data_IF_338186377205
#
_entry.id   IF_338186377205
#
_cell.length_a   1.000
_cell.length_b   1.000
_cell.length_c   1.000
_cell.angle_alpha   90.00
_cell.angle_beta   90.00
_cell.angle_gamma   90.00
#
_symmetry.space_group_name_H-M   'P 1'
#
loop_
_entity.id
_entity.type
_entity.pdbx_description
1 polymer ?
#
# COMPACT_ATOMS: atom_id res chain seq x y z
N UNK A 1 30.36 -1.90 2.87
CA UNK A 1 30.48 -4.35 3.56
C UNK A 1 28.87 -3.68 3.09
N UNK A 2 28.25 -4.08 2.88
CA UNK A 2 26.71 -4.80 2.59
C UNK A 2 26.67 -5.48 4.15
N UNK A 3 26.35 -5.52 5.10
CA UNK A 3 26.00 -6.16 6.29
C UNK A 3 24.92 -7.49 5.81
N UNK A 4 25.60 -8.67 5.56
CA UNK A 4 25.05 -9.47 5.28
C UNK A 4 23.77 -10.03 6.97
N UNK A 5 22.91 -8.72 6.81
CA UNK A 5 21.84 -8.77 7.96
C UNK A 5 20.95 -10.20 7.58
N UNK A 6 20.51 -10.84 8.62
CA UNK A 6 19.78 -12.22 8.26
C UNK A 6 18.72 -12.48 9.57
N UNK A 7 17.38 -12.63 9.54
CA UNK A 7 16.38 -12.35 10.04
C UNK A 7 16.38 -13.80 11.05
N UNK A 8 16.69 -15.11 9.84
CA UNK A 8 16.56 -16.21 10.36
C UNK A 8 15.04 -16.32 9.71
N UNK A 9 14.45 -15.76 9.77
CA UNK A 9 12.95 -15.88 9.33
C UNK A 9 13.03 -16.02 7.93
N UNK A 10 12.38 -16.92 6.98
CA UNK A 10 12.16 -16.96 5.76
C UNK A 10 10.94 -16.34 5.13
N UNK A 11 10.55 -16.44 3.67
CA UNK A 11 9.44 -15.62 3.76
C UNK A 11 7.84 -16.67 3.49
N UNK A 12 8.47 -18.21 3.10
CA UNK A 12 7.76 -19.00 3.53
C UNK A 12 6.64 -19.40 4.88
N UNK A 13 7.10 -18.37 5.84
CA UNK A 13 7.16 -17.98 7.31
C UNK A 13 6.02 -17.08 7.76
N UNK A 14 6.03 -16.41 6.90
CA UNK A 14 5.68 -14.61 6.98
C UNK A 14 4.74 -14.56 5.95
N UNK A 15 4.40 -15.37 4.88
CA UNK A 15 3.33 -14.93 3.47
C UNK A 15 2.45 -15.90 3.96
N UNK A 16 1.52 -14.99 2.97
CA UNK A 16 0.25 -15.57 2.73
C UNK A 16 0.06 -16.19 1.77
N UNK A 17 -0.26 -17.54 2.08
CA UNK A 17 -0.17 -18.66 1.49
C UNK A 17 -1.49 -18.88 0.60
N UNK A 18 -2.65 -18.18 0.55
CA UNK A 18 -3.92 -17.95 -0.31
C UNK A 18 -4.54 -16.74 -0.41
N UNK A 19 -3.22 -15.64 -0.92
CA UNK A 19 -4.03 -14.53 -1.01
C UNK A 19 -4.48 -14.33 -1.89
N UNK A 20 -5.68 -13.13 -1.89
CA UNK A 20 -6.99 -12.79 -2.57
C UNK A 20 -6.66 -12.72 -4.08
N UNK A 21 -7.16 -13.66 -4.80
CA UNK A 21 -7.14 -13.25 -6.30
C UNK A 21 -8.37 -13.30 -7.20
N UNK A 22 -8.10 -12.65 -8.57
CA UNK A 22 -8.94 -12.51 -9.79
C UNK A 22 -8.41 -13.19 -11.20
N UNK A 23 -9.44 -13.06 -12.09
CA UNK A 23 -9.38 -13.90 -13.24
C UNK A 23 -8.82 -12.61 -13.81
N UNK A 24 -7.95 -12.67 -15.33
CA UNK A 24 -7.63 -11.34 -16.05
C UNK A 24 -8.60 -10.52 -16.01
N UNK A 25 -10.04 -11.40 -16.80
CA UNK A 25 -11.22 -10.89 -17.53
C UNK A 25 -12.22 -10.14 -16.33
N UNK A 26 -11.86 -10.34 -15.32
CA UNK A 26 -12.64 -9.43 -13.79
C UNK A 26 -12.91 -7.93 -14.21
N UNK A 27 -13.91 -7.82 -14.04
CA UNK A 27 -14.12 -6.27 -14.21
C UNK A 27 -13.35 -5.62 -12.57
N UNK A 28 -12.71 -4.00 -13.16
CA UNK A 28 -12.35 -3.20 -11.96
C UNK A 28 -13.23 -2.77 -10.63
N UNK A 29 -14.59 -2.80 -11.18
CA UNK A 29 -15.77 -2.69 -10.19
C UNK A 29 -15.68 -4.01 -9.40
N UNK A 30 -15.95 -5.04 -10.13
CA UNK A 30 -15.75 -6.57 -9.14
C UNK A 30 -14.35 -6.36 -8.46
N UNK A 31 -13.34 -6.21 -8.92
CA UNK A 31 -12.24 -5.90 -8.29
C UNK A 31 -11.83 -5.02 -6.87
N UNK A 32 -12.59 -4.12 -7.30
CA UNK A 32 -12.87 -3.24 -6.03
C UNK A 32 -13.59 -3.73 -4.84
N UNK A 33 -14.65 -4.27 -5.16
CA UNK A 33 -15.49 -4.61 -4.73
C UNK A 33 -14.87 -6.03 -3.42
N UNK A 34 -14.47 -6.78 -4.15
CA UNK A 34 -13.50 -7.92 -3.83
C UNK A 34 -12.44 -7.26 -2.49
N UNK A 35 -11.83 -6.26 -3.21
CA UNK A 35 -10.61 -5.76 -2.17
C UNK A 35 -11.76 -5.21 -0.86
N UNK A 36 -12.81 -4.90 -0.76
CA UNK A 36 -13.37 -4.26 -0.22
C UNK A 36 -13.98 -5.37 0.88
N UNK A 37 -14.34 -6.26 0.31
CA UNK A 37 -15.22 -7.61 0.98
C UNK A 37 -14.02 -8.46 1.96
N UNK A 38 -12.84 -8.46 1.40
CA UNK A 38 -11.98 -9.15 1.57
C UNK A 38 -11.19 -8.73 2.78
N UNK A 39 -11.31 -7.25 2.46
CA UNK A 39 -10.09 -6.42 3.42
C UNK A 39 -8.36 -6.65 2.74
N UNK A 40 -8.82 -6.39 1.87
CA UNK A 40 -7.36 -6.27 1.39
C UNK A 40 -7.07 -4.80 0.44
N UNK A 41 -5.92 -4.52 0.29
CA UNK A 41 -5.53 -3.50 -0.99
C UNK A 41 -4.89 -3.00 -2.29
N UNK A 42 -4.82 -5.03 -2.29
CA UNK A 42 -4.17 -5.46 -3.90
C UNK A 42 -4.68 -7.10 -3.76
N UNK A 43 -5.09 -7.01 -5.27
CA UNK A 43 -5.51 -8.27 -5.74
C UNK A 43 -3.77 -8.67 -6.70
N UNK A 44 -4.12 -10.09 -6.53
CA UNK A 44 -3.16 -10.77 -7.44
C UNK A 44 -3.74 -11.28 -8.68
N UNK A 45 -3.36 -11.30 -10.11
CA UNK A 45 -4.33 -11.33 -11.07
C UNK A 45 -3.66 -12.86 -11.93
N UNK A 46 -4.43 -13.71 -11.70
CA UNK A 46 -3.80 -15.17 -12.02
C UNK A 46 -4.79 -16.25 -12.82
N UNK A 47 -3.95 -16.71 -13.59
CA UNK A 47 -4.82 -17.38 -14.91
C UNK A 47 -4.31 -18.94 -15.00
N UNK A 48 -4.70 -20.02 -14.72
CA UNK A 48 -4.36 -21.37 -14.87
C UNK A 48 -3.33 -21.44 -13.70
N UNK A 49 -3.32 -20.96 -12.30
CA UNK A 49 -1.94 -20.32 -11.34
C UNK A 49 -0.77 -19.94 -11.81
N UNK A 50 -0.64 -19.39 -12.97
CA UNK A 50 0.27 -18.76 -13.12
C UNK A 50 -0.20 -17.26 -12.89
N UNK A 51 0.99 -16.44 -12.23
CA UNK A 51 1.24 -15.03 -12.09
C UNK A 51 0.61 -14.31 -13.27
N UNK A 52 -0.16 -12.94 -13.26
CA UNK A 52 -0.24 -12.27 -14.91
C UNK A 52 -0.05 -11.05 -14.84
N UNK A 53 0.02 -10.40 -13.38
CA UNK A 53 0.31 -9.22 -12.37
C UNK A 53 -0.77 -9.13 -11.31
N UNK A 54 -0.44 -7.94 -10.87
CA UNK A 54 -1.37 -7.47 -9.56
C UNK A 54 -2.07 -6.17 -9.50
N UNK A 55 -3.10 -5.66 -9.00
CA UNK A 55 -3.72 -4.84 -9.03
C UNK A 55 -3.93 -4.19 -7.62
N UNK A 56 -3.93 -3.09 -7.37
CA UNK A 56 -3.58 -2.19 -6.14
C UNK A 56 -4.81 -1.13 -6.09
N UNK A 57 -5.48 -0.47 -5.37
CA UNK A 57 -6.49 -0.05 -5.10
C UNK A 57 -6.04 1.67 -5.22
N UNK A 58 -4.50 1.96 -5.53
CA UNK A 58 -4.11 2.82 -6.26
C UNK A 58 -3.56 2.55 -7.65
N UNK A 59 -3.34 1.65 -7.78
CA UNK A 59 -4.03 1.46 -9.47
C UNK A 59 -4.87 2.44 -9.90
N UNK A 60 -6.01 1.40 -9.53
CA UNK A 60 -7.45 2.05 -9.70
C UNK A 60 -8.16 3.08 -9.41
N UNK A 61 -7.53 4.00 -8.63
CA UNK A 61 -7.25 5.47 -8.49
C UNK A 61 -6.70 6.36 -9.97
N UNK A 62 -5.59 5.73 -9.82
CA UNK A 62 -4.43 6.47 -10.59
C UNK A 62 -4.95 6.22 -12.21
N UNK A 63 -5.04 5.01 -12.26
CA UNK A 63 -5.47 5.00 -13.90
C UNK A 63 -6.86 4.55 -14.83
N UNK A 64 -7.68 4.06 -13.60
CA UNK A 64 -9.14 4.24 -13.86
C UNK A 64 -10.09 5.53 -13.52
N UNK A 65 -10.12 6.20 -12.35
CA UNK A 65 -10.69 6.87 -12.02
C UNK A 65 -10.50 7.94 -12.45
N UNK A 66 -9.19 8.68 -11.88
CA UNK A 66 -8.79 9.93 -12.22
C UNK A 66 -8.67 10.21 -14.11
N UNK A 67 -8.96 8.69 -14.66
CA UNK A 67 -8.85 9.19 -16.33
C UNK A 67 -10.01 8.69 -16.70
N UNK A 68 -11.13 9.32 -15.58
CA UNK A 68 -12.75 8.62 -15.53
C UNK A 68 -12.67 8.06 -16.72
N UNK A 69 -12.63 6.74 -16.86
CA UNK A 69 -12.51 5.64 -17.35
C UNK A 69 -13.66 4.69 -16.49
N UNK A 70 -14.85 3.88 -17.45
CA UNK A 70 -15.55 3.33 -16.80
C UNK A 70 -14.97 2.40 -16.24
N UNK A 71 -15.45 2.06 -14.79
CA UNK A 71 -14.80 0.64 -14.32
C UNK A 71 -15.45 -0.90 -14.31
N UNK A 72 -16.75 -0.55 -15.07
CA UNK A 72 -17.56 -1.97 -15.57
C UNK A 72 -16.91 -2.69 -16.89
N UNK A 73 -16.35 -1.97 -17.62
CA UNK A 73 -16.04 -2.21 -18.93
C UNK A 73 -14.69 -2.61 -19.43
N UNK A 74 -13.69 -2.06 -18.34
CA UNK A 74 -12.44 -2.40 -18.18
C UNK A 74 -12.19 -3.42 -17.14
N UNK A 75 -11.24 -4.54 -18.29
CA UNK A 75 -11.11 -5.69 -17.09
C UNK A 75 -9.46 -5.35 -16.35
N UNK A 76 -9.10 -6.08 -15.42
CA UNK A 76 -7.98 -6.41 -14.73
C UNK A 76 -6.97 -6.27 -15.78
N UNK A 77 -6.80 -7.53 -16.68
CA UNK A 77 -5.61 -7.25 -17.15
C UNK A 77 -5.33 -6.24 -17.86
N UNK A 78 -6.21 -4.92 -18.46
CA UNK A 78 -5.90 -4.03 -19.09
C UNK A 78 -4.93 -2.86 -18.00
N UNK A 79 -5.30 -2.96 -16.81
CA UNK A 79 -5.09 -2.04 -15.90
C UNK A 79 -3.65 -2.69 -14.62
N UNK A 80 -4.17 -3.39 -14.38
CA UNK A 80 -3.04 -4.18 -13.79
C UNK A 80 -1.32 -4.26 -14.00
N UNK A 81 -0.31 -4.14 -13.04
CA UNK A 81 1.04 -4.21 -13.14
C UNK A 81 1.37 -5.62 -13.56
N UNK A 82 1.96 -6.20 -14.82
CA UNK A 82 2.38 -7.06 -15.10
C UNK A 82 3.57 -7.22 -14.93
N UNK A 83 4.53 -6.47 -14.94
CA UNK A 83 6.21 -6.82 -14.50
C UNK A 83 6.01 -6.90 -13.06
N UNK A 84 5.86 -8.09 -12.26
CA UNK A 84 5.83 -7.98 -11.07
C UNK A 84 6.75 -8.45 -10.39
N UNK A 85 7.77 -7.82 -9.18
CA UNK A 85 8.85 -8.38 -8.75
C UNK A 85 8.36 -9.09 -7.44
N UNK A 86 9.16 -10.68 -7.50
CA UNK A 86 8.40 -11.86 -7.20
C UNK A 86 10.03 -12.60 -6.00
N UNK A 87 9.42 -13.19 -5.16
CA UNK A 87 10.48 -13.57 -4.44
C UNK A 87 10.61 -15.19 -4.14
N UNK A 88 11.52 -15.45 -4.00
CA UNK A 88 11.35 -17.48 -3.47
C UNK A 88 11.33 -17.79 -2.28
N UNK A 89 10.39 -18.29 -1.79
CA UNK A 89 9.71 -18.73 -0.22
C UNK A 89 11.01 -19.48 0.65
N UNK A 90 11.80 -19.86 0.11
CA UNK A 90 13.44 -20.05 0.83
C UNK A 90 14.40 -18.37 1.52
N UNK A 91 13.78 -17.34 1.04
CA UNK A 91 14.63 -16.30 1.18
C UNK A 91 14.15 -15.34 2.57
N UNK A 92 15.28 -15.00 2.74
CA UNK A 92 15.28 -14.12 4.63
C UNK A 92 14.22 -13.01 4.12
N UNK A 93 13.43 -12.96 5.09
CA UNK A 93 12.84 -11.65 5.23
C UNK A 93 13.67 -10.23 5.05
N UNK A 94 14.76 -10.33 5.58
CA UNK A 94 15.61 -8.69 5.09
C UNK A 94 15.77 -8.97 3.64
N UNK A 95 15.90 -10.01 2.86
CA UNK A 95 16.11 -9.94 1.59
C UNK A 95 15.13 -9.49 1.05
N UNK A 96 13.67 -9.94 1.45
CA UNK A 96 12.56 -9.93 0.70
C UNK A 96 11.69 -7.99 1.30
N UNK A 97 12.74 -7.31 2.05
CA UNK A 97 12.61 -6.28 2.25
C UNK A 97 13.44 -5.10 1.60
N UNK A 98 14.51 -5.40 1.75
CA UNK A 98 15.44 -4.69 0.77
C UNK A 98 14.90 -5.01 -0.70
N UNK A 99 14.25 -5.81 -1.31
CA UNK A 99 13.55 -6.23 -2.70
C UNK A 99 12.37 -5.11 -3.13
N UNK A 100 11.46 -5.20 -1.97
CA UNK A 100 10.73 -4.20 -1.64
C UNK A 100 11.22 -2.76 -1.85
N UNK A 101 12.18 -2.16 -1.08
CA UNK A 101 12.99 -0.88 -0.82
C UNK A 101 13.43 -0.44 -2.68
N UNK A 102 13.99 -1.69 -3.14
CA UNK A 102 14.34 -1.17 -4.58
C UNK A 102 13.97 -1.08 -5.30
N UNK A 103 12.54 -2.26 -4.98
CA UNK A 103 11.42 -2.07 -6.21
C UNK A 103 10.74 -0.52 -6.42
N UNK A 104 10.62 -0.27 -4.66
CA UNK A 104 9.28 0.99 -4.48
C UNK A 104 8.29 0.21 -4.75
N UNK A 105 8.10 -1.02 -4.09
CA UNK A 105 6.90 -1.87 -3.92
C UNK A 105 6.56 -1.80 -2.89
N UNK A 106 5.04 -3.14 -2.31
CA UNK A 106 4.58 -3.15 -0.69
C UNK A 106 4.40 -4.54 -0.60
N UNK A 107 4.25 -4.93 -1.77
CA UNK A 107 3.69 -6.63 -2.22
C UNK A 107 4.71 -7.16 -3.01
N UNK A 108 5.07 -8.43 -2.75
CA UNK A 108 6.33 -9.52 -3.45
C UNK A 108 5.22 -10.55 -3.34
N UNK A 109 4.54 -11.45 -4.22
CA UNK A 109 4.14 -12.31 -4.82
C UNK A 109 5.95 -13.55 -4.74
N UNK A 110 5.46 -14.84 -4.01
CA UNK A 110 5.71 -15.67 -3.35
C UNK A 110 5.96 -16.93 -4.78
N UNK A 111 7.22 -16.86 -5.19
CA UNK A 111 7.42 -17.71 -6.52
C UNK A 111 8.08 -18.75 -6.08
N UNK A 112 7.58 -19.98 -6.48
CA UNK A 112 8.12 -21.43 -6.14
C UNK A 112 8.41 -21.82 -7.56
N UNK A 113 9.68 -21.96 -8.31
CA UNK A 113 9.77 -22.15 -9.76
C UNK A 113 8.93 -21.34 -10.28
N UNK A 114 8.40 -21.65 -11.09
CA UNK A 114 6.91 -21.30 -12.10
C UNK A 114 5.65 -20.85 -11.29
N UNK A 115 5.57 -21.35 -10.08
CA UNK A 115 4.06 -21.56 -9.22
C UNK A 115 4.06 -20.79 -8.03
N UNK A 116 3.21 -19.74 -8.24
CA UNK A 116 2.99 -18.58 -7.08
C UNK A 116 2.41 -19.29 -6.00
N UNK A 117 2.98 -19.60 -5.01
CA UNK A 117 2.42 -20.27 -3.54
C UNK A 117 2.08 -19.20 -2.55
N UNK A 118 2.27 -18.05 -2.60
CA UNK A 118 1.88 -17.09 -2.08
C UNK A 118 2.10 -16.16 -1.92
N UNK A 119 1.85 -14.86 -1.02
CA UNK A 119 2.00 -13.25 -1.31
C UNK A 119 2.56 -12.59 0.05
N UNK A 120 3.80 -11.74 0.07
CA UNK A 120 3.83 -11.39 1.11
C UNK A 120 4.20 -9.95 1.22
N UNK A 121 3.52 -9.27 2.17
CA UNK A 121 3.31 -8.33 2.11
C UNK A 121 4.26 -7.53 3.10
N UNK A 122 4.59 -5.92 3.03
CA UNK A 122 5.53 -5.07 4.17
C UNK A 122 4.22 -5.54 5.48
N UNK A 123 3.15 -5.31 5.32
CA UNK A 123 2.41 -5.59 6.83
C UNK A 123 2.83 -6.85 7.23
N UNK A 124 2.98 -8.10 6.45
CA UNK A 124 3.30 -9.36 6.88
C UNK A 124 4.51 -9.23 7.53
N UNK A 125 5.41 -8.54 7.19
CA UNK A 125 6.71 -8.48 7.17
C UNK A 125 6.73 -7.90 9.24
N UNK A 126 6.17 -6.57 9.06
CA UNK A 126 5.90 -5.91 10.31
C UNK A 126 5.48 -6.66 11.03
N UNK A 127 4.45 -7.76 11.46
CA UNK A 127 4.19 -8.45 12.48
C UNK A 127 5.13 -9.06 12.68
N UNK A 128 6.19 -9.75 11.92
CA UNK A 128 7.26 -10.69 12.81
C UNK A 128 8.54 -9.84 13.38
N UNK A 129 9.17 -8.98 12.28
CA UNK A 129 9.98 -8.18 12.77
C UNK A 129 9.70 -7.01 12.54
N UNK A 130 8.84 -5.66 13.65
CA UNK A 130 8.54 -4.48 13.59
C UNK A 130 10.07 -3.30 13.54
N UNK A 131 11.40 -4.21 13.96
CA UNK A 131 12.33 -3.47 14.06
C UNK A 131 12.91 -3.13 12.67
N UNK A 132 12.56 -3.75 11.77
CA UNK A 132 13.35 -3.38 10.05
C UNK A 132 12.30 -2.54 9.46
N UNK A 133 11.02 -1.80 10.16
CA UNK A 133 10.97 -0.65 9.84
C UNK A 133 11.29 0.34 9.34
N UNK A 134 12.56 0.97 10.07
CA UNK A 134 13.80 1.82 9.99
C UNK A 134 14.44 1.64 8.20
N UNK A 135 14.68 0.45 8.03
CA UNK A 135 14.99 0.08 6.58
C UNK A 135 14.60 1.06 5.40
N UNK A 136 13.03 0.93 5.58
CA UNK A 136 11.63 1.57 4.67
C UNK A 136 11.76 2.92 5.13
N UNK A 137 12.21 3.59 5.77
CA UNK A 137 12.49 5.04 6.70
C UNK A 137 12.45 6.00 5.55
N UNK A 138 14.12 5.67 5.21
CA UNK A 138 15.05 6.04 3.83
C UNK A 138 14.23 6.91 2.40
N UNK A 139 13.62 5.77 2.19
CA UNK A 139 12.57 6.73 0.86
C UNK A 139 11.54 7.19 1.28
N UNK A 140 10.74 6.37 2.06
CA UNK A 140 9.05 6.86 2.52
C UNK A 140 9.05 8.03 2.93
N UNK A 141 9.97 8.65 4.18
CA UNK A 141 9.95 10.01 4.54
C UNK A 141 10.04 11.47 3.73
N UNK A 142 11.04 11.10 2.80
CA UNK A 142 11.39 12.64 2.44
C UNK A 142 10.92 12.66 1.09
N UNK A 143 9.94 11.89 0.38
CA UNK A 143 9.42 12.18 -1.10
C UNK A 143 7.83 12.53 -0.71
N UNK A 144 7.53 12.22 0.28
CA UNK A 144 5.92 12.41 0.42
C UNK A 144 5.95 14.12 1.27
N UNK A 145 6.74 14.66 1.56
CA UNK A 145 6.19 16.53 2.06
C UNK A 145 6.55 17.07 0.91
N UNK A 146 7.19 16.79 -0.24
CA UNK A 146 7.30 17.51 -1.37
C UNK A 146 6.02 17.44 -2.41
N UNK A 147 5.23 16.32 -2.18
CA UNK A 147 4.37 15.71 -3.33
C UNK A 147 2.45 15.30 -2.28
N UNK A 148 2.70 15.39 -1.42
CA UNK A 148 1.20 15.58 -0.28
C UNK A 148 1.44 17.04 -0.12
N UNK A 149 0.71 17.91 -0.51
CA UNK A 149 0.06 19.18 -0.04
C UNK A 149 -0.24 18.64 1.32
N UNK A 150 0.32 18.54 2.47
CA UNK A 150 0.11 18.47 3.91
C UNK A 150 -1.26 19.72 3.94
N UNK A 151 -2.67 18.96 3.78
CA UNK A 151 -3.76 19.99 3.98
C UNK A 151 -3.74 20.84 4.59
N UNK A 152 -3.07 21.47 5.24
CA UNK A 152 -2.92 22.76 6.39
C UNK A 152 -1.28 22.78 6.29
N UNK A 153 -1.81 24.08 6.40
CA UNK A 153 -0.62 25.13 6.72
C UNK A 153 0.45 24.52 8.37
N UNK A 154 1.13 25.73 9.38
CA UNK A 154 1.42 24.83 10.36
C UNK A 154 0.46 24.32 11.57
N UNK A 155 0.80 23.19 11.09
CA UNK A 155 -0.66 22.38 12.01
C UNK A 155 -0.28 23.01 13.62
N UNK A 156 -0.48 23.64 14.29
CA UNK A 156 0.24 24.07 15.71
C UNK A 156 -1.42 22.94 16.70
N UNK A 157 -0.91 22.43 17.57
CA UNK A 157 -1.06 22.11 18.98
C UNK A 157 -1.44 23.11 19.97
N UNK A 158 -2.78 23.12 20.20
CA UNK A 158 -3.44 24.31 20.84
C UNK A 158 -5.03 24.05 21.86
N UNK A 159 -5.75 24.92 21.77
CA UNK A 159 -7.48 24.93 21.97
C UNK A 159 -7.50 25.77 20.67
N UNK A 160 -8.57 25.19 20.42
CA UNK A 160 -9.58 25.54 19.39
C UNK A 160 -10.49 26.61 19.54
N UNK A 161 -10.08 28.05 19.24
CA UNK A 161 -10.92 29.32 19.85
C UNK A 161 -12.26 28.70 19.15
N UNK A 162 -12.65 28.64 18.21
CA UNK A 162 -14.87 28.03 18.42
C UNK A 162 -14.96 27.08 19.32
N UNK A 163 -14.12 26.08 19.60
CA UNK A 163 -14.91 24.66 21.02
C UNK A 163 -14.37 24.80 21.98
N UNK A 164 -13.42 25.50 22.51
CA UNK A 164 -12.19 25.47 23.69
C UNK A 164 -11.69 24.43 23.75
N UNK A 165 -11.92 23.15 22.80
CA UNK A 165 -11.19 21.71 23.18
C UNK A 165 -9.53 21.84 22.62
N UNK A 166 -8.98 20.94 23.50
CA UNK A 166 -7.52 20.79 22.63
C UNK A 166 -7.76 19.71 21.73
N UNK A 167 -6.77 20.49 20.36
CA UNK A 167 -6.86 19.64 19.04
C UNK A 167 -4.98 19.65 18.93
N UNK A 168 -4.67 18.61 18.86
CA UNK A 168 -3.14 18.34 17.63
C UNK A 168 -3.29 19.01 16.08
N UNK A 169 -4.39 19.20 15.93
CA UNK A 169 -4.35 19.48 14.67
C UNK A 169 -5.52 20.85 13.92
N UNK A 170 -4.88 21.88 14.75
CA UNK A 170 -5.46 23.11 14.72
C UNK A 170 -5.16 23.80 13.50
N UNK A 171 -6.07 24.78 11.68
CA UNK A 171 -6.12 25.19 11.00
C UNK A 171 -6.16 26.34 11.68
N UNK A 172 -5.33 27.59 10.71
CA UNK A 172 -6.09 29.21 11.02
C UNK A 172 -6.61 29.39 9.60
N UNK A 173 -8.32 29.67 10.19
CA UNK A 173 -8.83 30.03 9.09
C UNK A 173 -9.14 31.36 9.64
N UNK A 174 -8.96 32.57 9.20
CA UNK A 174 -9.14 33.76 8.87
C UNK A 174 -8.89 34.71 10.07
N UNK A 175 -8.05 33.57 10.83
CA UNK A 175 -6.74 34.83 11.65
C UNK A 175 -7.34 33.51 12.81
N UNK A 176 -8.42 32.61 12.85
CA UNK A 176 -8.85 32.04 14.42
C UNK A 176 -8.14 30.27 13.97
N UNK A 177 -7.60 29.85 14.96
CA UNK A 177 -6.94 28.33 15.12
C UNK A 177 -8.06 27.29 15.30
N UNK A 178 -8.96 26.64 14.70
CA UNK A 178 -9.94 26.32 14.43
C UNK A 178 -10.07 24.56 14.19
N UNK A 179 -9.86 23.28 15.39
CA UNK A 179 -10.05 22.17 15.32
C UNK A 179 -10.90 21.40 13.60
N UNK A 180 -10.17 20.51 13.33
CA UNK A 180 -10.71 20.12 11.80
C UNK A 180 -12.64 20.19 12.22
N UNK A 181 -13.54 19.98 13.19
CA UNK A 181 -14.07 19.88 13.43
C UNK A 181 -15.21 21.26 13.13
N UNK A 182 -14.39 22.26 13.63
CA UNK A 182 -14.93 23.45 13.62
C UNK A 182 -14.75 24.28 12.10
N UNK A 183 -13.24 23.68 11.67
CA UNK A 183 -13.28 24.29 10.54
C UNK A 183 -14.22 23.69 9.28
N UNK A 184 -14.14 22.81 9.42
CA UNK A 184 -15.53 21.93 8.48
C UNK A 184 -16.54 22.84 8.28
N UNK A 185 -16.82 23.36 9.10
CA UNK A 185 -18.54 24.24 9.82
C UNK A 185 -18.06 25.99 8.71
N UNK A 186 -17.09 26.43 8.91
CA UNK A 186 -17.03 27.52 8.00
C UNK A 186 -16.56 27.74 6.72
N UNK A 187 -16.85 26.30 6.07
CA UNK A 187 -16.32 26.61 4.42
C UNK A 187 -17.26 26.24 4.05
#
# INVERSE_FOLDING_TARGET
MTLNYKTGYKVCDAMTKKPVSVSPETSIEECALKMRDSHVGSLVITKDSKLLGILSDRDIVRRVIAKKLNPKELKAEEVMIKKVITIGPEKDIYDALKKMKDGDVRHLPVMNKKEMVGLLTLKDILKIQPELFELMIEKFELREEARKPIFGGPISEGMCEACGFPSTNLREIEGSFLCTRCASKKL
#
